data_IF_288221278258
#
_entry.id   IF_288221278258
#
_cell.length_a   1.000
_cell.length_b   1.000
_cell.length_c   1.000
_cell.angle_alpha   90.00
_cell.angle_beta   90.00
_cell.angle_gamma   90.00
#
_symmetry.space_group_name_H-M   'P 1'
#
loop_
_entity.id
_entity.type
_entity.pdbx_description
1 polymer ?
#
# COMPACT_ATOMS: atom_id res chain seq x y z
N UNK A 1 14.90 -15.95 4.76
CA UNK A 1 13.51 -15.79 5.56
C UNK A 1 13.08 -16.56 5.97
N UNK A 2 12.66 -17.32 4.91
CA UNK A 2 11.11 -17.71 4.67
C UNK A 2 11.21 -19.54 5.47
N UNK A 3 12.46 -20.06 6.24
CA UNK A 3 12.80 -21.06 6.53
C UNK A 3 12.50 -20.88 8.19
N UNK A 4 12.28 -19.72 8.81
CA UNK A 4 11.50 -19.32 10.07
C UNK A 4 10.18 -19.67 9.77
N UNK A 5 9.34 -20.02 11.19
CA UNK A 5 7.93 -19.67 11.37
C UNK A 5 7.87 -18.21 11.49
N UNK A 6 6.43 -18.19 10.85
CA UNK A 6 6.16 -16.33 11.22
C UNK A 6 6.05 -16.08 12.62
N UNK A 7 6.07 -16.35 13.37
CA UNK A 7 6.00 -15.95 14.56
C UNK A 7 7.66 -15.96 15.00
N UNK A 8 8.49 -16.81 14.78
CA UNK A 8 10.02 -16.71 14.94
C UNK A 8 10.43 -15.07 13.94
N UNK A 9 10.45 -15.40 12.98
CA UNK A 9 10.25 -13.99 11.84
C UNK A 9 9.58 -12.70 12.41
N UNK A 10 8.52 -12.60 13.32
CA UNK A 10 8.26 -10.99 13.89
C UNK A 10 8.93 -11.00 15.42
N UNK A 11 9.22 -12.11 16.17
CA UNK A 11 10.10 -11.73 16.90
C UNK A 11 11.75 -10.88 16.61
N UNK A 12 12.03 -11.43 15.99
CA UNK A 12 13.83 -11.35 15.52
C UNK A 12 13.36 -9.89 14.20
N UNK A 13 12.52 -9.26 13.95
CA UNK A 13 11.68 -8.21 13.11
C UNK A 13 11.70 -7.41 14.02
N UNK A 14 11.45 -7.61 14.89
CA UNK A 14 10.69 -6.57 16.25
C UNK A 14 12.08 -5.61 16.50
N UNK A 15 13.25 -5.65 16.87
CA UNK A 15 14.00 -5.23 16.95
C UNK A 15 14.68 -4.06 15.88
N UNK A 16 14.58 -5.17 14.64
CA UNK A 16 15.08 -4.16 13.66
C UNK A 16 13.81 -2.83 13.27
N UNK A 17 12.49 -3.16 13.62
CA UNK A 17 11.73 -2.29 13.28
C UNK A 17 11.78 -1.27 13.95
N UNK A 18 11.99 -1.49 15.63
CA UNK A 18 12.24 -0.36 16.55
C UNK A 18 13.14 0.46 16.09
N UNK A 19 14.37 0.17 16.01
CA UNK A 19 15.56 0.94 15.88
C UNK A 19 15.06 1.46 14.16
N UNK A 20 14.72 1.03 13.11
CA UNK A 20 15.08 1.70 11.81
C UNK A 20 13.77 2.15 11.73
N UNK A 21 12.71 1.82 11.89
CA UNK A 21 11.59 2.54 11.16
C UNK A 21 11.55 4.18 11.59
N UNK A 22 10.77 4.45 10.44
CA UNK A 22 10.76 6.23 10.21
C UNK A 22 10.59 7.23 11.67
N UNK A 23 11.04 8.19 12.32
CA UNK A 23 10.51 8.61 13.55
C UNK A 23 9.29 9.32 13.62
N UNK A 24 8.77 9.67 12.42
CA UNK A 24 7.23 9.86 12.18
C UNK A 24 6.07 8.62 12.69
N UNK A 25 6.87 7.19 12.87
CA UNK A 25 5.78 5.98 13.09
C UNK A 25 5.55 6.33 14.24
N UNK A 26 4.44 6.08 14.81
CA UNK A 26 3.67 6.35 16.18
C UNK A 26 4.27 4.95 17.45
N UNK A 27 5.07 5.25 18.25
CA UNK A 27 5.55 3.65 19.23
C UNK A 27 4.73 4.02 20.51
N UNK A 28 4.35 2.91 20.90
CA UNK A 28 5.32 1.30 20.72
C UNK A 28 4.25 1.14 19.09
N UNK A 29 5.05 -0.30 18.90
CA UNK A 29 4.60 -0.97 17.54
C UNK A 29 3.76 -1.71 18.08
N UNK A 30 2.00 -1.62 17.59
CA UNK A 30 0.99 -2.28 17.84
C UNK A 30 1.46 -3.82 17.28
N UNK A 31 1.77 -4.93 18.19
CA UNK A 31 2.07 -6.25 17.68
C UNK A 31 1.30 -7.23 16.75
N UNK A 32 -0.21 -7.02 17.37
CA UNK A 32 -0.97 -7.36 16.69
C UNK A 32 -1.06 -7.00 14.99
N UNK A 33 -0.75 -5.87 14.90
CA UNK A 33 -0.65 -4.98 13.18
C UNK A 33 0.39 -5.89 12.76
N UNK A 34 1.81 -5.99 13.25
CA UNK A 34 2.92 -6.33 13.25
C UNK A 34 2.93 -7.28 12.28
N UNK A 35 2.38 -8.85 13.39
CA UNK A 35 2.04 -10.03 13.07
C UNK A 35 1.19 -9.92 11.76
N UNK A 36 0.45 -8.64 10.85
CA UNK A 36 -0.70 -9.07 10.10
C UNK A 36 0.41 -8.69 9.02
N UNK A 37 1.02 -7.45 9.13
CA UNK A 37 2.25 -6.90 8.07
C UNK A 37 3.38 -8.06 7.55
N UNK A 38 4.08 -8.86 8.77
CA UNK A 38 5.25 -9.48 8.28
C UNK A 38 5.16 -10.71 7.69
N UNK A 39 3.87 -11.35 7.04
CA UNK A 39 3.87 -12.70 6.29
C UNK A 39 4.09 -11.66 4.59
N UNK A 40 3.68 -10.81 4.50
CA UNK A 40 3.88 -10.72 3.11
C UNK A 40 5.31 -9.89 3.33
N UNK A 41 5.60 -9.26 4.25
CA UNK A 41 7.28 -9.07 4.19
C UNK A 41 8.11 -10.14 3.90
N UNK A 42 7.84 -11.18 5.02
CA UNK A 42 8.95 -12.32 5.01
C UNK A 42 9.24 -12.96 3.75
N UNK A 43 8.34 -12.69 3.10
CA UNK A 43 8.37 -13.69 1.46
C UNK A 43 9.17 -12.24 0.62
N UNK A 44 9.70 -11.51 0.78
CA UNK A 44 10.58 -10.09 0.02
C UNK A 44 11.86 -10.33 0.60
N UNK A 45 11.61 -10.72 2.18
CA UNK A 45 12.63 -10.20 2.86
C UNK A 45 14.17 -11.04 2.83
N UNK A 46 15.30 -10.24 2.31
CA UNK A 46 16.50 -11.38 2.23
C UNK A 46 17.32 -10.87 3.66
N UNK A 47 17.23 -10.49 4.55
CA UNK A 47 17.67 -9.91 5.89
C UNK A 47 16.61 -9.58 6.67
N UNK A 48 16.74 -9.71 8.42
CA UNK A 48 16.40 -8.76 9.06
C UNK A 48 16.62 -7.30 8.84
N UNK A 49 17.45 -6.79 8.77
CA UNK A 49 17.81 -5.47 8.41
C UNK A 49 17.38 -4.62 7.10
N UNK A 50 16.69 -5.28 6.40
CA UNK A 50 16.03 -5.14 4.81
C UNK A 50 14.28 -5.42 5.81
N UNK A 51 14.05 -5.51 6.56
CA UNK A 51 12.40 -5.01 7.13
C UNK A 51 12.19 -4.17 7.11
N UNK A 52 12.72 -2.91 7.65
CA UNK A 52 12.32 -2.07 8.04
C UNK A 52 12.04 -1.16 6.74
N UNK A 53 12.53 -1.30 5.74
CA UNK A 53 12.77 -0.56 5.01
C UNK A 53 11.07 -1.46 3.99
N UNK A 54 11.19 -2.53 4.06
CA UNK A 54 10.43 -3.69 2.63
C UNK A 54 8.96 -2.77 4.05
N UNK A 55 8.52 -2.86 4.98
CA UNK A 55 7.41 -2.55 5.65
C UNK A 55 7.18 -1.33 6.13
N UNK A 56 8.03 -0.08 5.99
CA UNK A 56 7.50 1.42 6.65
C UNK A 56 6.48 1.92 6.32
N UNK A 57 6.00 1.71 5.03
CA UNK A 57 5.07 2.54 4.35
C UNK A 57 3.32 1.70 4.94
N UNK A 58 3.42 0.65 6.08
CA UNK A 58 2.54 -0.01 6.77
C UNK A 58 2.03 1.14 7.60
N UNK A 59 3.50 1.43 8.42
CA UNK A 59 3.51 2.13 9.53
C UNK A 59 3.45 3.61 9.61
N UNK A 60 3.47 4.16 8.16
CA UNK A 60 2.92 5.66 8.35
C UNK A 60 1.53 5.94 7.96
N UNK A 61 1.42 7.36 8.03
CA UNK A 61 -0.13 7.89 7.74
C UNK A 61 0.01 7.72 6.38
N UNK A 62 1.15 8.84 5.76
CA UNK A 62 1.33 8.82 4.62
C UNK A 62 2.50 8.79 4.41
N UNK A 63 2.32 7.80 2.70
CA UNK A 63 3.86 7.65 2.14
C UNK A 63 4.42 8.63 1.66
N UNK A 64 5.41 8.70 1.35
CA UNK A 64 6.25 9.75 0.82
C UNK A 64 6.32 9.65 -1.21
N UNK A 65 6.28 9.90 -2.03
CA UNK A 65 6.87 10.30 -2.79
C UNK A 65 6.67 11.29 -4.23
N UNK A 66 7.13 11.24 -5.51
CA UNK A 66 7.28 12.58 -6.23
C UNK A 66 5.84 12.27 -7.13
N UNK A 67 5.30 13.28 -7.45
CA UNK A 67 4.01 13.36 -8.70
C UNK A 67 4.89 12.51 -9.93
N UNK A 68 6.11 12.78 -10.41
CA UNK A 68 6.58 11.55 -11.39
C UNK A 68 6.42 10.00 -11.22
N UNK A 69 6.60 9.56 -9.95
CA UNK A 69 6.62 8.25 -9.47
C UNK A 69 5.25 7.87 -9.75
N UNK A 70 4.03 8.43 -9.29
CA UNK A 70 2.59 8.73 -9.25
C UNK A 70 2.14 8.55 -10.82
N UNK A 71 2.59 9.31 -11.93
CA UNK A 71 2.49 9.85 -13.21
C UNK A 71 3.42 8.34 -13.82
N UNK A 72 3.42 7.27 -13.44
CA UNK A 72 4.34 6.24 -14.18
C UNK A 72 3.75 6.02 -15.10
N UNK A 73 4.42 5.32 -16.23
CA UNK A 73 3.42 4.36 -17.36
C UNK A 73 3.20 5.48 -18.31
N UNK A 74 3.42 6.88 -18.20
CA UNK A 74 3.15 8.24 -19.33
C UNK A 74 1.68 8.26 -18.97
N UNK A 75 0.99 8.13 -17.72
CA UNK A 75 -0.53 8.00 -17.40
C UNK A 75 -0.51 10.26 -17.32
N UNK A 76 -1.27 10.79 -17.98
CA UNK A 76 -1.82 11.76 -17.55
C UNK A 76 -2.40 12.68 -16.14
N UNK A 77 -1.74 13.60 -15.89
CA UNK A 77 -2.74 14.18 -14.67
C UNK A 77 -4.31 13.94 -14.62
N UNK A 78 -4.88 14.30 -15.44
CA UNK A 78 -6.27 14.25 -15.57
C UNK A 78 -6.53 12.89 -15.23
N UNK A 79 -5.93 11.87 -16.55
CA UNK A 79 -6.72 10.49 -16.10
C UNK A 79 -6.40 10.03 -15.10
N UNK A 80 -5.62 9.80 -14.05
CA UNK A 80 -4.69 10.05 -13.08
C UNK A 80 -5.94 10.40 -12.30
N UNK A 81 -6.40 11.24 -11.96
CA UNK A 81 -7.49 12.05 -10.96
C UNK A 81 -8.42 11.59 -11.42
N UNK A 82 -9.10 11.08 -12.18
CA UNK A 82 -10.30 10.31 -12.97
C UNK A 82 -10.07 8.94 -12.27
N UNK A 83 -9.55 8.61 -12.49
CA UNK A 83 -8.64 7.50 -11.75
C UNK A 83 -9.18 7.19 -10.43
N UNK A 84 -8.68 7.93 -10.11
CA UNK A 84 -8.81 7.61 -8.14
C UNK A 84 -10.25 8.18 -7.62
N UNK A 85 -10.81 9.60 -8.73
CA UNK A 85 -11.96 9.93 -8.34
C UNK A 85 -13.17 8.46 -7.89
N UNK A 86 -12.61 7.64 -9.56
CA UNK A 86 -13.96 6.83 -9.26
C UNK A 86 -13.59 5.60 -8.23
N UNK A 87 -12.04 5.38 -8.06
CA UNK A 87 -11.91 4.32 -7.23
C UNK A 87 -12.31 4.70 -5.73
N UNK A 88 -12.01 6.07 -5.65
CA UNK A 88 -12.29 6.45 -3.88
C UNK A 88 -14.24 6.00 -4.08
N UNK A 89 -14.94 6.46 -5.04
CA UNK A 89 -16.69 6.35 -5.26
C UNK A 89 -17.10 5.12 -5.15
N UNK A 90 -16.12 3.87 -5.34
CA UNK A 90 -16.29 2.63 -5.54
C UNK A 90 -16.09 1.88 -4.25
N UNK A 91 -14.98 2.73 -3.38
CA UNK A 91 -14.05 1.96 -2.33
C UNK A 91 -14.91 2.11 -1.22
N UNK A 92 -16.01 3.41 -1.41
CA UNK A 92 -16.92 3.83 0.12
C UNK A 92 -17.76 3.20 0.33
N UNK A 93 -18.14 2.47 -1.03
CA UNK A 93 -19.62 1.59 -0.92
C UNK A 93 -19.17 0.20 -0.33
N UNK A 94 -18.29 -0.22 -0.48
CA UNK A 94 -17.85 -1.44 -0.37
C UNK A 94 -18.26 -1.96 1.31
N UNK A 95 -18.78 -3.27 1.10
CA UNK A 95 -19.30 -3.33 2.51
C UNK A 95 -18.29 -4.22 3.16
N UNK A 96 -17.58 -5.11 2.53
CA UNK A 96 -16.52 -5.96 3.40
C UNK A 96 -14.91 -5.11 2.71
N UNK A 97 -14.13 -4.99 3.63
CA UNK A 97 -13.24 -4.95 3.23
C UNK A 97 -12.04 -6.08 3.12
N UNK A 98 -12.07 -6.86 2.69
CA UNK A 98 -11.09 -7.89 2.49
C UNK A 98 -9.84 -7.71 0.89
N UNK A 99 -9.27 -8.46 1.19
CA UNK A 99 -8.06 -8.39 -0.60
C UNK A 99 -8.96 -9.10 -1.76
N UNK A 100 -9.81 -9.90 -1.58
CA UNK A 100 -11.07 -10.47 -2.80
C UNK A 100 -11.71 -9.27 -3.18
N UNK A 101 -12.72 -8.84 -1.91
CA UNK A 101 -13.75 -7.97 -2.12
C UNK A 101 -13.11 -6.30 -2.68
N UNK A 102 -11.68 -6.26 -2.23
CA UNK A 102 -11.09 -5.29 -3.34
C UNK A 102 -10.49 -5.23 -4.65
N UNK A 103 -10.22 -5.90 -4.88
CA UNK A 103 -9.78 -7.26 -5.97
C UNK A 103 -11.24 -6.98 -7.07
N UNK A 104 -12.19 -8.00 -6.74
CA UNK A 104 -13.70 -7.77 -7.31
C UNK A 104 -14.27 -6.09 -7.92
N UNK A 105 -14.37 -5.37 -6.62
CA UNK A 105 -14.77 -4.10 -7.02
C UNK A 105 -13.49 -3.03 -7.85
N UNK A 106 -12.48 -3.14 -7.87
CA UNK A 106 -11.14 -2.38 -8.43
C UNK A 106 -11.08 -2.80 -10.04
N UNK A 107 -10.92 -4.66 -10.36
CA UNK A 107 -10.64 -4.68 -11.39
C UNK A 107 -10.90 -4.44 -12.20
N UNK A 108 -12.88 -4.52 -12.30
CA UNK A 108 -13.72 -3.95 -13.93
C UNK A 108 -13.54 -2.70 -13.95
N UNK A 109 -12.25 -1.29 -13.39
CA UNK A 109 -12.37 0.04 -13.47
C UNK A 109 -11.56 -0.13 -14.57
N UNK A 110 -10.56 -1.40 -14.91
CA UNK A 110 -9.68 -1.14 -15.69
C UNK A 110 -10.31 -0.83 -17.14
N UNK A 111 -11.66 -1.72 -17.21
CA UNK A 111 -12.42 -1.61 -18.78
C UNK A 111 -13.12 -0.58 -18.64
N UNK A 112 -13.52 0.14 -17.67
CA UNK A 112 -14.63 1.29 -17.50
C UNK A 112 -13.98 2.53 -17.98
N UNK A 113 -12.42 2.34 -17.42
CA UNK A 113 -11.74 3.88 -17.23
C UNK A 113 -11.05 3.82 -18.46
N UNK A 114 -11.20 2.51 -19.75
CA UNK A 114 -9.96 2.45 -20.31
C UNK A 114 -8.59 2.44 -20.32
N UNK A 115 -8.16 1.75 -19.09
CA UNK A 115 -6.94 1.73 -18.77
C UNK A 115 -5.80 0.54 -18.64
N UNK A 116 -4.99 0.49 -19.07
CA UNK A 116 -4.14 -0.93 -18.97
C UNK A 116 -4.14 -1.32 -17.84
N UNK A 117 -3.94 -2.69 -16.93
CA UNK A 117 -3.24 -2.91 -15.76
C UNK A 117 -2.18 -2.45 -14.75
N UNK A 118 -1.09 -2.26 -16.23
CA UNK A 118 0.03 -1.60 -15.50
C UNK A 118 -0.02 -0.05 -15.19
N UNK A 119 -1.06 0.90 -15.94
CA UNK A 119 -1.56 2.15 -15.36
C UNK A 119 -2.18 2.18 -14.31
N UNK A 120 -3.44 1.26 -14.41
CA UNK A 120 -4.43 1.74 -13.19
C UNK A 120 -3.95 1.11 -11.66
N UNK A 121 -3.24 -0.15 -11.80
CA UNK A 121 -2.58 -0.62 -10.40
C UNK A 121 -1.67 -0.30 -10.44
N UNK A 122 -0.78 0.39 -10.88
CA UNK A 122 0.74 0.92 -11.02
C UNK A 122 0.62 2.02 -10.26
N UNK A 123 -0.71 3.06 -11.01
CA UNK A 123 -1.29 4.47 -9.94
C UNK A 123 -1.87 3.80 -8.69
N UNK A 124 -2.64 3.18 -8.31
CA UNK A 124 -3.01 2.74 -6.94
C UNK A 124 -1.75 2.03 -5.83
N UNK A 125 -1.25 1.76 -6.08
CA UNK A 125 0.02 0.85 -5.47
C UNK A 125 1.21 2.31 -5.30
N UNK A 126 0.91 2.95 -6.52
CA UNK A 126 2.23 4.25 -5.97
C UNK A 126 1.12 4.86 -4.97
N UNK A 127 -0.15 5.63 -5.05
CA UNK A 127 -0.74 6.36 -3.73
C UNK A 127 -0.83 5.25 -2.64
N UNK A 128 -1.09 4.31 -2.56
CA UNK A 128 -1.23 3.57 -1.35
C UNK A 128 0.18 3.41 -0.71
N UNK A 129 1.45 3.12 -1.58
CA UNK A 129 2.31 2.65 -0.81
C UNK A 129 3.66 3.47 -1.12
N UNK A 130 3.77 4.28 -1.78
CA UNK A 130 4.42 5.42 -2.65
C UNK A 130 5.91 4.63 -3.19
N UNK A 131 5.59 3.53 -3.71
CA UNK A 131 6.29 2.66 -4.70
C UNK A 131 5.62 1.91 -5.86
N UNK A 132 6.67 1.25 -6.56
CA UNK A 132 6.06 0.65 -7.31
C UNK A 132 6.40 -0.58 -7.45
N UNK A 133 7.36 -1.08 -6.74
CA UNK A 133 7.68 -2.64 -6.12
C UNK A 133 7.18 -2.36 -4.79
N UNK A 134 6.16 -3.29 -4.15
CA UNK A 134 5.49 -3.48 -2.78
C UNK A 134 4.80 -4.88 -3.21
N UNK A 135 4.25 -5.62 -1.75
CA UNK A 135 3.54 -6.81 -2.00
C UNK A 135 2.02 -7.16 -2.30
N UNK A 136 1.47 -8.07 -2.57
CA UNK A 136 0.00 -7.72 -3.33
C UNK A 136 -0.65 -6.37 -2.95
N UNK A 137 -1.46 -5.80 -3.77
CA UNK A 137 -1.29 -4.26 -3.76
C UNK A 137 -2.76 -4.92 -2.79
N UNK A 138 -3.95 -5.71 -3.28
CA UNK A 138 -4.91 -5.82 -2.16
C UNK A 138 -5.14 -6.19 -0.81
N UNK A 139 -3.88 -7.10 -1.00
CA UNK A 139 -3.79 -7.97 0.46
C UNK A 139 -3.32 -6.49 1.38
N UNK A 140 -2.13 -5.63 1.12
CA UNK A 140 -1.49 -4.52 1.29
C UNK A 140 -2.90 -3.63 1.67
N UNK A 141 -3.57 -3.12 1.06
CA UNK A 141 -4.91 -2.55 0.93
C UNK A 141 -5.64 -2.93 2.27
N UNK A 142 -5.94 -4.27 2.32
CA UNK A 142 -6.78 -5.12 3.16
C UNK A 142 -6.30 -4.70 4.93
N UNK A 143 -4.73 -4.89 4.63
CA UNK A 143 -3.83 -5.16 6.20
C UNK A 143 -4.18 -3.50 6.56
N UNK A 144 -3.69 -2.75 5.52
CA UNK A 144 -3.70 -0.73 6.12
C UNK A 144 -5.21 -0.73 6.34
N UNK A 145 -6.21 -1.42 5.87
CA UNK A 145 -7.55 -1.00 6.19
C UNK A 145 -8.32 0.41 5.50
N UNK A 146 -9.36 0.62 5.22
CA UNK A 146 -10.67 1.06 4.47
C UNK A 146 -10.28 2.75 4.92
N UNK A 147 -9.88 3.37 6.11
CA UNK A 147 -9.67 4.73 6.42
C UNK A 147 -8.13 5.15 5.60
N UNK A 148 -7.20 4.58 6.24
CA UNK A 148 -5.92 5.15 5.98
C UNK A 148 -5.27 4.79 3.88
N UNK A 149 -6.20 3.81 3.57
CA UNK A 149 -6.49 3.57 1.99
C UNK A 149 -7.28 4.73 1.44
N UNK A 150 -8.26 4.53 1.92
CA UNK A 150 -9.02 6.07 1.04
C UNK A 150 -8.46 7.39 1.31
N UNK A 151 -7.96 7.38 2.46
CA UNK A 151 -6.86 9.21 2.54
C UNK A 151 -5.98 8.75 2.09
N UNK A 152 -4.92 8.05 1.97
CA UNK A 152 -4.05 7.78 0.54
C UNK A 152 -4.11 8.41 -0.34
N UNK A 153 -5.78 7.72 -1.00
CA UNK A 153 -5.99 7.70 -2.55
C UNK A 153 -6.50 8.95 -2.57
N UNK A 154 -7.41 9.69 -1.59
CA UNK A 154 -7.47 11.40 -1.49
C UNK A 154 -6.14 12.49 -1.22
N UNK A 155 -5.11 11.85 -0.52
CA UNK A 155 -4.11 12.73 -0.95
C UNK A 155 -3.53 12.72 -2.24
N UNK A 156 -2.84 11.74 -3.18
CA UNK A 156 -2.83 11.16 -3.83
C UNK A 156 -3.39 12.10 -5.35
N UNK A 157 -4.96 11.90 -5.08
CA UNK A 157 -5.87 13.32 -6.01
C UNK A 157 -4.85 14.61 -6.11
N UNK A 158 -5.63 14.68 -4.42
CA UNK A 158 -5.09 16.15 -4.21
C UNK A 158 -3.68 16.71 -4.99
N UNK A 159 -2.76 16.15 -4.22
CA UNK A 159 -1.76 16.23 -5.15
C UNK A 159 -1.33 16.62 -6.79
N UNK A 160 -2.26 15.84 -7.41
CA UNK A 160 -2.45 15.45 -8.64
C UNK A 160 -3.29 17.12 -9.15
N UNK A 161 -3.95 17.51 -8.74
CA UNK A 161 -4.44 18.72 -8.68
C UNK A 161 -3.59 20.36 -8.35
N UNK A 162 -3.91 20.57 -9.74
CA UNK A 162 -3.09 22.13 -9.84
C UNK A 162 -3.77 23.18 -9.11
#
# INVERSE_FOLDING_TARGET
MRKLSLEEFVQQAMPFLDRDLPSLVKRPLNINYVRQVMPLIQERAKTLAAVPQLANFFFLDEPQYSIELLLSHNLDATTAIQAIVVTLQKLKTIESWSAQSLEDTLRPLIVELNLSTGEFFGLLRVAITGRTAAPPLFQTMAILGKEKSLKRLSIAQQRLSP
#
